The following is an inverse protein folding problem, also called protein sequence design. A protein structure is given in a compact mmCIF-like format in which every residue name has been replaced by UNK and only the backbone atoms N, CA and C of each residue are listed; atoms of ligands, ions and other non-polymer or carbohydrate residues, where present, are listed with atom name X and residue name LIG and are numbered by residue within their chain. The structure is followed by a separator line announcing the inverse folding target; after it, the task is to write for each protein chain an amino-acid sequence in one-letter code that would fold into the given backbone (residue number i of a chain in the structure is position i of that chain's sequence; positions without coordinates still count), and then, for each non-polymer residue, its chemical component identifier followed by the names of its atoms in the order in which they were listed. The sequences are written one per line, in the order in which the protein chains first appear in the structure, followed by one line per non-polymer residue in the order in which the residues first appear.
data_IF_909053826228
#
_entry.id   IF_909053826228
#
_cell.length_a   1.000
_cell.length_b   1.000
_cell.length_c   1.000
_cell.angle_alpha   90.00
_cell.angle_beta   90.00
_cell.angle_gamma   90.00
#
_symmetry.space_group_name_H-M   'P 1'
#
loop_
_entity.id
_entity.type
_entity.pdbx_description
1 polymer ?
#
# COMPACT_ATOMS: atom_id res chain seq x y z
N UNK A 1 -5.42 -28.31 24.01
CA UNK A 1 -5.63 -28.74 23.00
C UNK A 1 -5.14 -27.57 21.99
N UNK A 2 -4.04 -27.47 21.02
CA UNK A 2 -3.32 -26.65 20.47
C UNK A 2 -4.51 -26.41 19.20
N UNK A 3 -4.48 -25.26 18.85
CA UNK A 3 -5.42 -24.75 17.76
C UNK A 3 -4.62 -24.80 16.68
N UNK A 4 -4.04 -25.45 15.42
CA UNK A 4 -3.32 -25.34 14.45
C UNK A 4 -4.01 -24.14 13.70
N UNK A 5 -3.48 -23.42 13.68
CA UNK A 5 -3.89 -22.06 12.71
C UNK A 5 -3.12 -22.68 11.47
N UNK A 6 -3.79 -22.65 10.48
CA UNK A 6 -3.36 -22.93 9.00
C UNK A 6 -2.91 -21.82 8.63
N UNK A 7 -1.46 -21.67 8.48
CA UNK A 7 -1.39 -20.21 7.54
C UNK A 7 -1.76 -20.30 6.52
N UNK A 8 -2.32 -19.90 5.81
CA UNK A 8 -2.75 -19.89 4.14
C UNK A 8 -2.10 -18.89 3.54
N UNK A 9 -0.33 -19.46 2.50
CA UNK A 9 0.04 -18.13 2.17
C UNK A 9 -0.89 -17.10 1.26
N UNK A 10 -0.37 -16.24 1.09
CA UNK A 10 -0.98 -15.10 0.23
C UNK A 10 -1.01 -16.14 -1.05
N UNK A 11 -0.14 -16.98 -1.72
CA UNK A 11 -0.25 -17.17 -3.08
C UNK A 11 -1.31 -18.59 -3.34
N UNK A 12 -1.93 -19.32 -2.04
CA UNK A 12 -2.92 -20.07 -1.93
C UNK A 12 -4.32 -19.65 -2.35
N UNK A 13 -4.43 -18.56 -1.80
CA UNK A 13 -5.94 -17.99 -2.23
C UNK A 13 -5.58 -17.46 -3.87
N UNK A 14 -4.76 -17.01 -4.25
CA UNK A 14 -4.80 -16.70 -5.84
C UNK A 14 -4.63 -17.85 -7.01
N UNK A 15 -4.29 -19.30 -6.42
CA UNK A 15 -4.36 -20.01 -7.38
C UNK A 15 -5.23 -20.54 -8.01
N UNK A 16 -6.09 -20.35 -8.34
CA UNK A 16 -7.42 -20.40 -8.97
C UNK A 16 -7.40 -20.09 -10.08
N UNK A 17 -6.27 -20.58 -11.01
CA UNK A 17 -5.98 -19.71 -12.63
C UNK A 17 -4.84 -18.94 -12.88
N UNK A 18 -4.05 -20.31 -13.24
CA UNK A 18 -2.89 -19.59 -13.94
C UNK A 18 -1.51 -18.92 -13.41
N UNK A 19 -0.75 -19.88 -12.36
CA UNK A 19 0.97 -19.42 -12.26
C UNK A 19 1.87 -19.01 -13.32
N UNK A 20 1.40 -18.40 -14.85
CA UNK A 20 2.38 -18.42 -15.35
C UNK A 20 3.03 -16.97 -15.10
N UNK A 21 4.35 -17.26 -14.93
CA UNK A 21 5.51 -16.70 -14.54
C UNK A 21 5.58 -15.10 -15.38
N UNK A 22 4.64 -14.26 -14.62
CA UNK A 22 4.94 -13.05 -15.07
C UNK A 22 6.29 -12.32 -14.46
N UNK A 23 6.32 -11.25 -15.76
CA UNK A 23 7.73 -10.40 -15.06
C UNK A 23 7.50 -8.86 -15.52
N UNK A 24 8.00 -8.00 -14.96
CA UNK A 24 8.29 -6.62 -14.73
C UNK A 24 9.06 -5.83 -16.08
N UNK A 25 9.21 -7.18 -16.96
CA UNK A 25 9.94 -6.58 -17.75
C UNK A 25 9.53 -5.06 -19.22
N UNK A 26 8.52 -5.32 -19.13
CA UNK A 26 7.44 -4.50 -19.58
C UNK A 26 6.50 -3.61 -18.71
N UNK A 27 6.94 -3.48 -17.32
CA UNK A 27 6.16 -2.83 -16.92
C UNK A 27 5.07 -3.10 -16.64
N UNK A 28 4.49 -4.24 -16.81
CA UNK A 28 3.03 -4.76 -16.78
C UNK A 28 2.33 -4.71 -18.47
N UNK A 29 2.97 -4.19 -19.37
CA UNK A 29 2.13 -3.88 -20.68
C UNK A 29 1.92 -4.91 -21.34
N UNK A 30 2.64 -6.32 -20.90
CA UNK A 30 2.54 -7.86 -21.85
C UNK A 30 1.82 -8.59 -20.94
N UNK A 31 1.29 -8.17 -19.44
CA UNK A 31 0.57 -8.82 -18.68
C UNK A 31 -1.01 -9.15 -19.60
N UNK A 32 -1.74 -10.42 -19.91
CA UNK A 32 -3.29 -10.63 -20.11
C UNK A 32 -4.20 -10.82 -19.22
N UNK A 33 -5.08 -11.21 -20.04
CA UNK A 33 -6.28 -11.59 -19.10
C UNK A 33 -6.86 -9.88 -18.62
N UNK A 34 -7.53 -10.22 -16.84
CA UNK A 34 -8.16 -9.00 -16.32
C UNK A 34 -7.07 -7.89 -16.33
N UNK A 35 -5.52 -8.29 -16.64
CA UNK A 35 -4.35 -6.84 -16.19
C UNK A 35 -4.44 -6.59 -17.53
N UNK A 36 -4.89 -6.79 -18.58
CA UNK A 36 -5.28 -6.02 -20.20
C UNK A 36 -6.64 -5.24 -20.55
N UNK A 37 -7.57 -5.73 -19.56
CA UNK A 37 -8.94 -5.98 -20.30
C UNK A 37 -9.83 -5.37 -19.05
N UNK A 38 -9.40 -5.26 -17.54
CA UNK A 38 -9.67 -4.88 -16.63
C UNK A 38 -10.26 -3.12 -16.65
N UNK A 39 -10.68 -2.50 -16.27
CA UNK A 39 -10.99 -1.37 -16.20
C UNK A 39 -11.21 -0.29 -15.11
N UNK A 40 -11.11 -0.93 -14.29
CA UNK A 40 -10.37 -0.16 -12.62
C UNK A 40 -8.99 -0.96 -12.28
N UNK A 41 -8.61 -0.68 -12.74
CA UNK A 41 -6.94 -1.62 -12.97
C UNK A 41 -6.25 -0.22 -12.03
N UNK A 42 -5.38 -0.71 -11.23
CA UNK A 42 -4.34 -0.03 -10.34
C UNK A 42 -2.73 -1.08 -10.82
N UNK A 43 -1.86 0.23 -10.42
CA UNK A 43 -1.72 1.34 -10.13
C UNK A 43 -1.97 2.47 -10.72
N UNK A 44 -2.27 3.34 -10.16
CA UNK A 44 -2.50 5.07 -10.88
C UNK A 44 -1.64 6.19 -10.61
N UNK A 45 -1.45 6.88 -11.48
CA UNK A 45 -1.18 8.08 -11.01
C UNK A 45 -2.50 9.19 -10.57
N UNK A 46 -2.15 9.86 -8.86
CA UNK A 46 -2.75 10.13 -8.45
C UNK A 46 -2.61 11.45 -8.40
N UNK A 47 -3.74 11.93 -8.63
CA UNK A 47 -4.13 13.63 -9.72
C UNK A 47 -5.06 14.55 -8.61
N UNK A 48 -4.73 15.66 -7.90
CA UNK A 48 -5.39 16.71 -7.63
C UNK A 48 -6.35 17.26 -8.32
N UNK A 49 -6.40 17.05 -10.09
CA UNK A 49 -7.64 17.74 -10.95
C UNK A 49 -8.86 16.74 -10.81
N UNK A 50 -8.38 15.51 -10.43
CA UNK A 50 -9.48 14.23 -10.20
C UNK A 50 -9.87 13.90 -9.13
N UNK A 51 -9.81 14.40 -8.35
CA UNK A 51 -10.49 14.71 -6.58
C UNK A 51 -11.97 14.88 -6.39
N UNK A 52 -12.16 14.28 -5.53
CA UNK A 52 -13.59 14.83 -5.00
C UNK A 52 -13.22 14.74 -3.76
N UNK A 53 -13.88 16.03 -3.22
CA UNK A 53 -13.53 16.11 -2.10
C UNK A 53 -14.37 15.48 -1.25
N UNK A 54 -14.11 14.43 0.40
CA UNK A 54 -14.61 13.91 0.91
C UNK A 54 -15.70 14.00 2.13
N UNK A 55 -15.45 15.57 2.57
CA UNK A 55 -16.74 16.06 2.76
C UNK A 55 -18.10 15.96 2.01
N UNK A 56 -17.97 15.79 0.86
CA UNK A 56 -19.24 15.34 0.15
C UNK A 56 -19.89 14.06 -0.09
N UNK A 57 -19.27 13.40 0.61
CA UNK A 57 -19.47 11.80 0.38
C UNK A 57 -19.29 11.18 1.66
N UNK A 58 -19.67 11.72 3.01
CA UNK A 58 -19.41 10.80 4.20
C UNK A 58 -18.35 9.86 4.32
N UNK A 59 -17.00 10.00 3.99
CA UNK A 59 -16.39 9.11 4.08
C UNK A 59 -15.97 9.52 5.27
N UNK A 60 -15.50 8.01 6.14
CA UNK A 60 -14.62 7.91 7.38
C UNK A 60 -13.11 8.15 7.78
N UNK A 61 -12.87 8.47 8.86
CA UNK A 61 -11.02 8.28 8.94
C UNK A 61 -10.69 6.58 8.71
N UNK A 62 -9.61 6.52 8.46
CA UNK A 62 -9.05 5.48 8.31
C UNK A 62 -7.98 4.93 9.12
N UNK A 63 -8.61 4.00 10.20
CA UNK A 63 -7.83 3.91 11.60
C UNK A 63 -7.24 2.65 11.96
N UNK A 64 -5.80 2.77 11.78
CA UNK A 64 -5.15 1.12 11.85
C UNK A 64 -4.23 1.48 13.12
N UNK A 65 -4.01 -0.42 12.90
CA UNK A 65 -4.09 -0.61 14.74
C UNK A 65 -2.99 -2.09 14.21
N UNK A 66 -1.56 -1.39 14.16
CA UNK A 66 -0.49 -2.49 14.40
C UNK A 66 0.28 -3.05 15.98
N UNK A 67 0.60 -4.11 15.33
CA UNK A 67 0.98 -4.91 16.14
C UNK A 67 2.40 -5.54 16.06
N UNK A 68 3.53 -5.27 16.70
CA UNK A 68 5.00 -6.01 16.53
C UNK A 68 4.65 -7.16 16.20
N UNK A 69 5.24 -7.94 15.78
CA UNK A 69 5.41 -9.42 15.36
C UNK A 69 6.92 -10.19 14.76
N UNK A 70 6.75 -11.10 15.58
CA UNK A 70 8.24 -12.09 15.26
C UNK A 70 7.57 -13.22 14.25
N UNK A 71 6.59 -13.12 14.05
CA UNK A 71 5.73 -14.62 13.60
C UNK A 71 4.92 -14.24 12.35
N UNK A 72 6.14 -14.21 11.13
CA UNK A 72 5.84 -13.92 10.08
C UNK A 72 7.03 -14.85 9.13
N UNK A 73 6.58 -14.98 7.71
CA UNK A 73 7.15 -15.47 6.72
C UNK A 73 7.85 -14.10 5.67
N UNK A 74 8.98 -13.91 5.26
CA UNK A 74 9.45 -13.41 4.06
C UNK A 74 10.23 -13.65 3.46
N UNK A 75 10.25 -12.91 1.81
CA UNK A 75 10.89 -13.56 0.81
C UNK A 75 10.93 -12.67 -0.39
N UNK A 76 11.61 -12.93 -0.93
CA UNK A 76 12.13 -12.08 -2.19
C UNK A 76 12.14 -13.44 -3.22
N UNK A 77 10.90 -13.39 -3.81
CA UNK A 77 10.41 -14.46 -4.51
C UNK A 77 10.75 -14.22 -5.98
N UNK A 78 11.81 -13.13 -5.99
CA UNK A 78 12.32 -12.62 -7.09
C UNK A 78 10.99 -11.62 -8.08
N UNK A 79 10.13 -11.22 -7.37
CA UNK A 79 9.13 -10.21 -7.89
C UNK A 79 9.02 -9.06 -6.64
N UNK A 80 8.76 -9.52 -5.23
CA UNK A 80 8.56 -8.40 -4.50
C UNK A 80 9.57 -8.95 -2.99
N UNK A 81 9.81 -8.20 -2.40
CA UNK A 81 10.59 -8.25 -1.05
C UNK A 81 9.09 -7.79 0.20
N UNK A 82 8.66 -9.01 0.29
CA UNK A 82 7.32 -9.04 1.29
C UNK A 82 7.19 -9.98 2.91
N UNK A 83 6.68 -9.60 3.36
CA UNK A 83 6.35 -10.18 4.38
C UNK A 83 4.70 -10.71 4.58
N UNK A 84 4.58 -11.78 5.12
CA UNK A 84 3.41 -12.55 5.08
C UNK A 84 3.05 -12.50 6.73
N UNK A 85 2.40 -12.56 7.33
CA UNK A 85 1.61 -12.89 8.36
C UNK A 85 0.45 -11.86 9.15
N UNK A 86 0.26 -12.10 10.27
CA UNK A 86 -0.71 -11.10 11.06
C UNK A 86 0.26 -10.12 11.95
N UNK A 87 -0.32 -9.21 11.13
CA UNK A 87 0.47 -7.59 11.30
C UNK A 87 -0.38 -6.82 12.07
N UNK A 88 -1.70 -6.91 12.38
CA UNK A 88 -2.82 -5.91 12.92
C UNK A 88 -4.08 -5.92 11.91
N UNK A 89 -4.67 -4.36 12.36
CA UNK A 89 -5.62 -4.56 11.56
C UNK A 89 -5.92 -2.99 11.37
N UNK A 90 -7.13 -2.46 10.57
CA UNK A 90 -7.38 -1.15 9.61
C UNK A 90 -8.92 -1.41 9.95
N UNK A 91 -9.53 -0.19 10.03
CA UNK A 91 -10.50 0.23 10.18
C UNK A 91 -11.08 1.53 9.69
N UNK A 92 -12.34 1.18 8.91
CA UNK A 92 -12.84 2.29 8.14
C UNK A 92 -14.64 2.55 8.61
N UNK A 93 -14.95 3.17 8.99
CA UNK A 93 -16.14 2.84 9.49
C UNK A 93 -16.56 2.08 10.17
N UNK A 94 -17.30 1.38 9.97
CA UNK A 94 -18.02 -0.21 11.19
C UNK A 94 -16.88 -1.06 10.58
N UNK A 95 -15.99 -0.96 9.43
CA UNK A 95 -15.50 -2.14 8.84
C UNK A 95 -14.40 -2.28 9.58
N UNK A 96 -13.97 -3.51 9.72
CA UNK A 96 -12.52 -4.41 10.46
C UNK A 96 -11.75 -5.04 9.40
N UNK A 97 -10.82 -4.85 9.07
CA UNK A 97 -10.08 -5.80 8.12
C UNK A 97 -8.85 -6.24 8.80
N UNK A 98 -8.16 -7.51 8.46
CA UNK A 98 -7.20 -7.73 9.25
C UNK A 98 -6.24 -7.02 8.00
N UNK A 99 -4.79 -7.35 8.48
CA UNK A 99 -3.57 -6.94 8.22
C UNK A 99 -2.82 -7.82 7.37
N UNK A 100 -2.44 -8.51 6.41
CA UNK A 100 -2.03 -10.13 6.13
C UNK A 100 -0.84 -10.09 6.18
N UNK A 101 -0.33 -9.06 4.63
CA UNK A 101 0.86 -8.96 4.11
C UNK A 101 1.27 -7.78 4.40
N UNK A 102 2.79 -7.50 3.75
CA UNK A 102 2.75 -5.93 3.26
C UNK A 102 4.23 -6.25 2.42
N UNK A 103 4.57 -5.47 1.07
CA UNK A 103 5.74 -5.73 0.49
C UNK A 103 5.89 -4.02 0.13
N UNK A 104 7.15 -4.60 -0.94
CA UNK A 104 7.78 -3.02 -1.56
C UNK A 104 7.85 -3.28 -3.36
N UNK A 105 7.92 -2.01 -3.43
CA UNK A 105 7.98 -1.10 -5.31
C UNK A 105 8.79 -0.29 -5.13
N UNK A 106 9.99 -0.80 -6.02
CA UNK A 106 11.45 0.04 -6.29
C UNK A 106 11.45 0.44 -7.77
N UNK A 107 11.81 1.16 -8.52
CA UNK A 107 10.70 2.31 -7.69
C UNK A 107 8.69 2.35 -7.48
N UNK A 108 8.41 3.20 -7.10
CA UNK A 108 6.75 3.49 -7.20
C UNK A 108 5.76 2.75 -8.14
N UNK A 109 4.95 2.53 -7.73
CA UNK A 109 3.96 2.05 -9.02
C UNK A 109 2.87 3.29 -8.45
N UNK A 110 2.18 3.74 -7.82
CA UNK A 110 1.20 4.95 -7.99
C UNK A 110 2.38 6.37 -8.17
N UNK A 111 1.53 7.24 -8.81
CA UNK A 111 2.32 8.41 -8.98
C UNK A 111 1.71 9.29 -8.10
N UNK A 112 1.79 10.35 -7.95
CA UNK A 112 1.47 11.59 -6.75
C UNK A 112 1.72 12.75 -8.14
N UNK A 113 0.91 13.19 -8.77
CA UNK A 113 0.37 14.63 -9.99
C UNK A 113 1.77 14.47 -10.62
N UNK A 114 1.87 13.36 -11.13
CA UNK A 114 3.18 12.69 -12.52
C UNK A 114 4.44 12.62 -11.82
N UNK A 115 4.59 12.62 -10.36
CA UNK A 115 5.69 12.25 -9.97
C UNK A 115 5.67 11.16 -9.43
N UNK A 116 6.82 10.27 -9.81
CA UNK A 116 7.12 8.75 -9.48
C UNK A 116 8.15 8.66 -8.30
N UNK A 117 7.98 8.09 -7.00
CA UNK A 117 8.80 8.33 -6.16
C UNK A 117 9.83 6.70 -6.22
N UNK A 118 10.80 6.54 -5.81
CA UNK A 118 12.14 5.71 -5.46
C UNK A 118 11.53 4.64 -4.67
N UNK A 119 10.57 4.67 -4.11
CA UNK A 119 10.24 3.17 -2.91
C UNK A 119 8.66 3.91 -2.50
N UNK A 120 8.12 2.59 -2.53
CA UNK A 120 6.66 2.66 -2.66
C UNK A 120 6.37 1.60 -1.29
N UNK A 121 5.65 1.51 -0.48
CA UNK A 121 5.18 -0.05 0.59
C UNK A 121 3.61 0.18 0.28
N UNK A 122 3.42 -1.15 -0.14
CA UNK A 122 2.47 -1.65 -0.05
C UNK A 122 1.55 -2.87 1.27
N UNK A 123 0.49 -2.31 1.98
CA UNK A 123 0.21 -2.91 3.10
C UNK A 123 -1.14 -3.18 2.63
N UNK A 124 -1.50 -4.50 2.75
CA UNK A 124 -2.76 -5.51 2.40
C UNK A 124 -3.19 -5.95 3.41
N UNK A 125 -4.76 -5.83 3.94
CA UNK A 125 -5.77 -5.89 4.71
C UNK A 125 -6.70 -7.23 3.66
N UNK A 126 -7.42 -8.24 4.86
CA UNK A 126 -8.18 -8.87 4.36
C UNK A 126 -9.57 -8.38 4.52
N UNK A 127 -10.67 -8.21 4.18
CA UNK A 127 -11.70 -7.67 4.65
C UNK A 127 -12.74 -8.98 5.15
N UNK A 128 -14.04 -8.77 5.86
CA UNK A 128 -14.48 -9.87 6.56
C UNK A 128 -15.30 -10.43 4.99
N UNK A 129 -15.24 -11.88 5.25
CA UNK A 129 -15.75 -12.70 3.94
C UNK A 129 -14.71 -13.18 3.18
N UNK A 130 -13.27 -12.63 3.42
CA UNK A 130 -12.09 -13.06 2.48
C UNK A 130 -12.55 -13.06 1.12
N UNK A 131 -13.34 -12.39 0.89
CA UNK A 131 -13.47 -11.84 -1.10
C UNK A 131 -12.97 -10.50 -1.45
N UNK A 132 -13.36 -9.76 -0.53
CA UNK A 132 -12.45 -8.01 -1.08
C UNK A 132 -11.00 -7.08 -0.05
N UNK A 133 -10.50 -6.44 -0.32
CA UNK A 133 -9.14 -6.29 -0.34
C UNK A 133 -9.42 -4.86 0.33
N UNK A 134 -8.59 -4.43 0.99
CA UNK A 134 -7.92 -3.08 1.23
C UNK A 134 -6.99 -2.93 1.26
N UNK A 135 -6.05 -2.09 0.06
CA UNK A 135 -4.52 -1.63 0.31
C UNK A 135 -4.08 -0.33 0.66
N UNK A 136 -3.31 0.13 1.63
CA UNK A 136 -2.77 1.36 1.97
C UNK A 136 -1.30 1.38 1.15
N UNK A 137 -0.72 2.31 -0.16
CA UNK A 137 0.21 2.92 -0.22
C UNK A 137 0.77 4.20 0.53
N UNK A 138 1.84 3.61 0.52
CA UNK A 138 2.69 4.81 0.89
C UNK A 138 3.87 5.32 0.06
N UNK A 139 4.17 6.16 0.02
CA UNK A 139 5.44 6.90 -1.07
C UNK A 139 6.38 6.94 -0.78
N UNK A 140 7.70 7.19 -0.57
CA UNK A 140 9.26 7.78 -0.01
C UNK A 140 10.03 8.40 -1.00
N UNK A 141 10.29 9.68 -0.92
CA UNK A 141 11.54 10.49 -1.36
C UNK A 141 12.60 9.87 -0.83
N UNK A 142 13.95 10.30 -1.07
CA UNK A 142 15.50 10.44 -0.64
C UNK A 142 15.17 11.38 0.32
N UNK A 143 15.71 10.89 1.62
CA UNK A 143 15.82 11.96 2.95
C UNK A 143 16.57 11.60 4.08
N UNK A 144 15.89 11.94 5.15
CA UNK A 144 16.17 10.78 6.01
C UNK A 144 16.21 9.37 6.03
N UNK A 145 16.78 8.77 6.76
CA UNK A 145 16.80 7.60 7.91
C UNK A 145 15.31 6.98 7.86
N UNK A 146 14.52 5.97 7.43
CA UNK A 146 13.66 5.88 7.72
C UNK A 146 13.37 4.37 8.74
N UNK A 147 12.67 4.87 10.81
CA UNK A 147 13.48 3.99 11.30
C UNK A 147 12.47 2.62 10.80
N UNK A 148 11.30 2.81 10.60
CA UNK A 148 10.31 1.38 9.67
C UNK A 148 11.17 0.76 8.80
N UNK A 149 12.12 1.10 7.79
CA UNK A 149 12.58 0.49 7.23
C UNK A 149 14.03 -0.27 7.82
N UNK A 150 14.33 -0.16 8.72
CA UNK A 150 15.78 -0.47 9.62
C UNK A 150 15.82 -2.07 9.31
N UNK A 151 15.04 -1.93 10.36
CA UNK A 151 14.89 -4.09 10.94
C UNK A 151 14.61 -4.96 10.01
N UNK A 152 13.86 -3.92 9.15
CA UNK A 152 13.54 -5.00 7.71
C UNK A 152 14.53 -5.10 6.60
N UNK A 153 15.78 -4.42 6.68
CA UNK A 153 16.58 -4.23 5.75
C UNK A 153 17.94 -4.66 6.18
N UNK A 154 17.87 -6.22 6.94
CA UNK A 154 18.93 -7.23 7.23
C UNK A 154 18.75 -8.37 6.72
N UNK A 155 19.99 -9.58 6.59
CA UNK A 155 19.71 -10.22 6.15
C UNK A 155 18.76 -11.02 6.26
N UNK A 156 18.50 -11.69 7.40
CA UNK A 156 16.78 -11.93 8.43
C UNK A 156 16.27 -11.43 8.90
N UNK A 157 15.41 -10.89 8.46
CA UNK A 157 14.24 -10.04 9.41
C UNK A 157 13.63 -10.73 10.85
N UNK A 158 13.87 -10.11 11.69
CA UNK A 158 13.09 -11.16 13.41
C UNK A 158 12.28 -10.62 13.68
N UNK A 159 11.77 -8.98 13.33
CA UNK A 159 10.86 -8.36 13.88
C UNK A 159 10.43 -7.70 12.63
N UNK A 160 9.08 -7.68 12.43
CA UNK A 160 8.24 -6.84 11.59
C UNK A 160 6.67 -5.47 12.50
N UNK A 161 7.43 -4.49 12.50
CA UNK A 161 6.83 -3.28 13.18
C UNK A 161 5.96 -2.66 12.37
N UNK A 162 5.29 -2.42 11.70
CA UNK A 162 4.24 -1.75 10.84
C UNK A 162 4.49 -0.27 11.69
N UNK A 163 3.84 0.06 12.74
CA UNK A 163 3.57 1.04 13.41
C UNK A 163 4.56 2.14 13.43
N UNK A 164 6.17 1.95 12.98
CA UNK A 164 6.77 2.83 12.88
C UNK A 164 6.85 3.69 11.37
N UNK A 165 6.24 2.96 10.52
CA UNK A 165 6.00 3.84 9.60
C UNK A 165 4.45 4.97 9.40
N UNK A 166 3.94 4.84 10.70
CA UNK A 166 2.56 5.60 11.12
C UNK A 166 2.83 6.44 12.21
N UNK A 167 3.15 7.74 11.64
CA UNK A 167 3.04 9.25 12.44
C UNK A 167 1.01 8.99 12.99
N UNK A 168 0.80 10.18 13.93
CA UNK A 168 -0.33 10.44 14.08
C UNK A 168 -1.45 10.95 13.30
N UNK A 169 -0.73 11.52 12.27
CA UNK A 169 -1.05 12.37 10.91
C UNK A 169 -0.81 11.95 10.12
N UNK A 170 -0.57 10.46 9.71
CA UNK A 170 -0.58 9.95 8.23
C UNK A 170 -1.29 9.90 7.53
N UNK A 171 -2.58 9.28 7.99
CA UNK A 171 -3.57 8.92 7.31
C UNK A 171 -5.26 10.38 7.63
N UNK A 172 -4.62 11.12 7.85
CA UNK A 172 -4.90 12.31 7.91
C UNK A 172 -5.25 13.12 6.53
N UNK A 173 -4.27 12.17 5.31
CA UNK A 173 -4.45 13.36 4.54
C UNK A 173 -3.92 11.44 3.13
N UNK A 174 -5.12 11.19 2.58
CA UNK A 174 -5.18 10.37 1.73
C UNK A 174 -5.75 10.47 0.50
N UNK A 175 -5.88 9.44 -0.52
CA UNK A 175 -6.91 9.45 -1.38
C UNK A 175 -6.91 8.11 -1.89
N UNK A 176 -8.58 7.66 -2.27
CA UNK A 176 -8.96 6.58 -1.81
C UNK A 176 -9.83 6.45 -3.24
N UNK A 177 -9.67 5.17 -3.96
CA UNK A 177 -9.67 4.98 -4.82
C UNK A 177 -10.48 3.18 -4.78
N UNK A 178 -11.29 2.67 -5.97
CA UNK A 178 -11.54 1.15 -6.05
C UNK A 178 -10.73 1.14 -7.36
N UNK A 179 -10.02 -0.01 -7.26
CA UNK A 179 -8.86 -0.96 -7.94
C UNK A 179 -8.66 -2.11 -8.18
N UNK A 180 -7.69 -2.59 -8.35
CA UNK A 180 -6.80 -3.96 -8.43
C UNK A 180 -5.71 -4.69 -7.65
N UNK A 181 -5.58 -5.19 -8.03
CA UNK A 181 -4.15 -5.80 -7.21
C UNK A 181 -2.97 -5.31 -8.92
N UNK A 182 -2.20 -4.90 -8.31
CA UNK A 182 -1.32 -4.27 -9.25
C UNK A 182 0.15 -5.34 -9.97
N UNK A 183 -0.12 -6.55 -9.77
CA UNK A 183 0.53 -7.79 -10.12
C UNK A 183 -0.67 -9.17 -10.28
N UNK A 184 -0.51 -9.82 -11.24
CA UNK A 184 -1.25 -10.63 -12.13
C UNK A 184 -1.94 -11.47 -10.83
N UNK A 185 -3.28 -11.69 -10.66
CA UNK A 185 -4.20 -11.86 -11.44
C UNK A 185 -4.74 -10.09 -11.97
N UNK A 186 -4.51 -9.18 -11.33
CA UNK A 186 -5.07 -8.08 -11.70
C UNK A 186 -6.45 -7.68 -11.49
N UNK A 187 -6.81 -8.46 -9.76
CA UNK A 187 -8.11 -8.46 -9.82
C UNK A 187 -8.95 -7.19 -9.14
N UNK A 188 -9.92 -7.18 -9.83
CA UNK A 188 -10.44 -5.65 -9.16
C UNK A 188 -11.18 -5.91 -8.13
N UNK A 189 -10.57 -5.61 -6.83
CA UNK A 189 -11.67 -6.42 -5.70
C UNK A 189 -10.62 -5.84 -4.72
N UNK A 190 -9.94 -4.69 -4.79
CA UNK A 190 -8.92 -3.76 -3.50
C UNK A 190 -9.47 -2.05 -4.03
N UNK A 191 -9.86 -1.79 -2.69
CA UNK A 191 -9.91 -0.44 -2.06
C UNK A 191 -8.71 0.21 -2.15
N UNK A 192 -8.28 1.07 -2.44
CA UNK A 192 -6.93 1.08 -2.10
C UNK A 192 -6.79 2.92 -1.15
N UNK A 193 -6.09 3.32 -0.62
CA UNK A 193 -5.85 4.12 0.57
C UNK A 193 -4.83 4.91 -0.07
N UNK A 194 -4.05 5.84 -1.06
CA UNK A 194 -2.91 6.29 -1.07
C UNK A 194 -2.54 7.39 -0.29
N UNK A 195 -1.76 7.17 0.93
CA UNK A 195 -1.12 8.38 1.69
C UNK A 195 -0.73 9.77 0.80
N UNK A 196 -1.32 10.69 1.13
CA UNK A 196 -1.05 11.64 0.42
C UNK A 196 0.54 12.61 0.61
N UNK A 197 0.81 12.09 2.28
CA UNK A 197 2.31 12.52 2.92
C UNK A 197 3.36 11.62 2.29
N UNK A 198 4.01 12.03 1.49
CA UNK A 198 5.55 11.43 0.98
C UNK A 198 6.40 11.18 2.70
N UNK A 199 6.63 9.61 2.20
CA UNK A 199 7.51 9.81 3.65
C UNK A 199 9.17 9.43 3.38
N UNK A 200 10.33 9.80 4.10
CA UNK A 200 11.28 10.01 3.60
C UNK A 200 11.95 8.56 3.95
N UNK A 201 12.82 7.89 3.00
CA UNK A 201 14.11 7.06 3.13
C UNK A 201 15.41 8.02 2.76
N UNK A 202 16.58 7.38 3.64
CA UNK A 202 18.14 7.51 3.44
C UNK A 202 18.61 6.57 1.61
N UNK A 203 19.23 7.36 1.18
CA UNK A 203 19.79 6.55 0.26
C UNK A 203 20.34 4.75 0.11
N UNK A 204 20.32 4.72 1.11
CA UNK A 204 21.31 3.06 1.45
C UNK A 204 20.00 2.52 1.81
N UNK A 205 18.92 2.52 2.16
CA UNK A 205 17.49 2.11 2.22
C UNK A 205 17.27 2.22 0.92
N UNK A 206 17.12 3.08 -0.18
CA UNK A 206 16.34 3.26 -1.17
C UNK A 206 17.00 2.14 -2.17
N UNK A 207 18.40 2.33 -1.82
CA UNK A 207 19.67 1.27 -2.69
C UNK A 207 19.26 -0.33 -2.19
N UNK A 208 19.33 -0.57 -1.05
CA UNK A 208 18.50 -1.84 -0.37
C UNK A 208 17.90 -2.54 -1.72
N UNK A 209 16.88 -1.77 -1.80
CA UNK A 209 15.46 -2.35 -2.81
C UNK A 209 15.97 -2.74 -4.07
N UNK A 210 16.33 -1.11 -4.88
CA UNK A 210 16.80 -1.50 -5.97
C UNK A 210 17.91 -2.79 -6.56
N UNK A 211 18.91 -2.98 -5.61
CA UNK A 211 20.18 -3.63 -5.62
C UNK A 211 19.27 -5.06 -5.53
N UNK A 212 18.38 -5.13 -5.00
CA UNK A 212 17.78 -6.50 -5.27
C UNK A 212 17.34 -6.95 -7.09
N UNK A 213 17.15 -6.26 -7.89
CA UNK A 213 16.31 -5.88 -8.78
C UNK A 213 17.37 -5.74 -9.88
N UNK A 214 18.26 -4.95 -9.58
CA UNK A 214 19.45 -4.20 -10.78
C UNK A 214 20.21 -5.41 -11.68
N UNK A 215 20.33 -6.39 -10.91
CA UNK A 215 21.00 -7.84 -11.62
C UNK A 215 19.61 -8.88 -12.77
N UNK A 216 18.79 -8.47 -12.00
CA UNK A 216 17.53 -9.15 -12.83
C UNK A 216 16.81 -8.50 -14.14
N UNK A 217 17.06 -9.12 -15.56
CA UNK A 217 16.21 -8.45 -16.22
C UNK A 217 15.05 -8.78 -16.47
N UNK A 218 14.55 -9.50 -15.86
CA UNK A 218 12.80 -9.57 -15.26
C UNK A 218 12.24 -8.75 -15.09
N UNK A 219 12.93 -7.95 -14.39
CA UNK A 219 12.62 -6.82 -13.40
C UNK A 219 12.67 -4.99 -14.27
N UNK A 220 11.66 -4.82 -15.10
CA UNK A 220 11.69 -3.62 -15.85
C UNK A 220 13.17 -3.49 -16.30
N UNK A 221 13.81 -4.30 -16.93
CA UNK A 221 15.38 -4.94 -17.47
C UNK A 221 16.25 -4.36 -16.41
N UNK A 222 15.88 -4.78 -15.06
CA UNK A 222 16.48 -4.17 -13.98
C UNK A 222 16.28 -3.30 -12.84
N UNK A 223 15.56 -2.48 -13.63
CA UNK A 223 14.94 -0.78 -13.11
C UNK A 223 14.36 -0.97 -11.92
N UNK A 224 13.44 -2.27 -11.93
CA UNK A 224 12.42 -2.29 -10.74
C UNK A 224 10.92 -3.37 -10.77
N UNK A 225 10.48 -3.52 -9.86
CA UNK A 225 9.32 -4.16 -9.91
C UNK A 225 8.04 -3.57 -9.96
N UNK A 226 7.67 -2.79 -10.59
CA UNK A 226 7.12 -1.86 -10.91
C UNK A 226 6.13 -2.08 -11.96
N UNK A 227 4.78 -1.81 -12.04
CA UNK A 227 3.75 -1.50 -13.01
C UNK A 227 3.62 -0.49 -13.13
N UNK A 228 3.43 0.28 -14.67
CA UNK A 228 3.14 1.02 -15.04
C UNK A 228 1.59 1.63 -14.72
N UNK A 229 1.24 2.61 -14.48
CA UNK A 229 0.02 3.72 -14.40
C UNK A 229 -0.86 3.46 -15.25
N UNK A 230 -2.12 3.39 -14.75
CA UNK A 230 -3.48 2.76 -15.59
C UNK A 230 -4.35 3.89 -15.38
N UNK A 231 -5.11 3.80 -16.32
CA UNK A 231 -6.13 5.15 -16.85
C UNK A 231 -7.34 4.96 -15.73
N UNK A 232 -8.15 5.68 -15.16
CA UNK A 232 -9.01 5.80 -15.05
C UNK A 232 -10.13 5.26 -14.91
N UNK A 233 -10.24 5.65 -15.96
CA UNK A 233 -11.49 4.97 -16.81
C UNK A 233 -13.14 5.73 -16.32
N UNK A 234 -13.06 7.03 -16.38
CA UNK A 234 -14.04 7.34 -15.33
C UNK A 234 -14.24 7.25 -13.84
N UNK A 235 -13.17 6.70 -13.09
CA UNK A 235 -13.30 6.04 -11.46
C UNK A 235 -12.93 7.81 -10.98
N UNK A 236 -13.38 8.28 -9.45
CA UNK A 236 -13.18 9.01 -9.07
C UNK A 236 -12.58 8.75 -7.75
N UNK A 237 -10.97 9.37 -7.78
CA UNK A 237 -10.50 9.60 -6.75
C UNK A 237 -11.21 10.14 -5.46
N UNK A 238 -11.16 9.61 -4.43
CA UNK A 238 -12.03 10.70 -3.17
C UNK A 238 -10.37 11.06 -2.66
N UNK A 239 -10.22 12.43 -2.26
CA UNK A 239 -9.39 13.34 -1.08
C UNK A 239 -10.08 13.53 -0.05
N UNK A 240 -9.54 12.52 0.85
CA UNK A 240 -9.70 12.58 2.37
C UNK A 240 -8.57 13.68 3.06
N UNK A 241 -8.76 14.50 3.50
CA UNK A 241 -8.37 15.32 4.20
C UNK A 241 -8.64 16.16 5.27
N UNK A 242 -8.47 15.81 6.87
CA UNK A 242 -8.96 16.14 8.03
C UNK A 242 -7.91 17.54 8.49
N UNK A 243 -7.52 18.24 7.55
CA UNK A 243 -6.93 19.58 8.07
C UNK A 243 -8.16 20.37 8.33
N UNK A 244 -9.19 20.75 8.29
CA UNK A 244 -10.46 20.78 9.34
C UNK A 244 -10.20 21.14 10.65
N UNK A 245 -10.00 19.84 11.29
CA UNK A 245 -9.98 19.19 12.20
C UNK A 245 -8.99 20.37 13.49
N UNK A 246 -7.69 20.53 12.04
CA UNK A 246 -6.69 21.29 13.03
C UNK A 246 -7.39 22.47 12.73
N UNK A 247 -8.12 23.05 12.39
CA UNK A 247 -8.19 24.75 12.31
C UNK A 247 -9.71 25.14 13.02
N UNK A 248 -10.31 23.80 13.51
CA UNK A 248 -11.53 24.62 14.55
C UNK A 248 -10.40 24.98 15.69
N UNK A 249 -11.55 26.18 15.69
CA UNK A 249 -10.74 27.48 16.76
C UNK A 249 -10.92 26.56 18.13
N UNK A 250 -10.31 26.38 18.81
CA UNK A 250 -10.24 26.36 20.54
C UNK A 250 -11.41 27.46 21.07
N UNK A 251 -12.73 27.40 20.70
CA UNK A 251 -13.70 27.96 21.51
C UNK A 251 -13.69 27.77 23.07
N UNK A 252 -12.96 28.18 24.14
CA UNK A 252 -12.72 27.56 25.09
C UNK A 252 -14.34 28.51 25.31
N UNK A 253 -14.59 27.62 26.34
CA UNK A 253 -15.72 28.32 27.40
C UNK A 253 -15.45 29.27 27.71
N UNK A 254 -16.10 30.51 27.43
CA UNK A 254 -16.45 31.99 27.75
C UNK A 254 -17.69 31.80 29.15
N UNK A 255 -17.60 31.35 30.39
CA UNK A 255 -18.42 31.57 31.30
C UNK A 255 -18.94 33.04 31.49
N UNK A 256 -20.02 33.13 30.91
CA UNK A 256 -20.30 34.08 31.28
C UNK A 256 -20.62 34.18 33.13
N UNK A 257 -20.09 35.03 33.83
CA UNK A 257 -19.89 35.45 35.24
C UNK A 257 -21.31 36.80 35.13
N UNK A 258 -22.32 36.75 35.45
CA UNK A 258 -22.91 38.00 35.41
C UNK A 258 -24.37 37.17 36.62
#
# INVERSE_FOLDING_TARGET
MAAVVAFFSLSLVLTQGQSDAFTYSSNGADWTGVCSSGREQGPIDVNSYDEVDSSDMGYAPVEVAFTPTTAFQWGNEGREYSFAGSFGSMKVANVTANCVQFHFHSPSEHYLDGTQFPLELHIAFLLPGGASWAGIGMLFEEGAENPGLTPLLIANPTVADLSLFFSSTILDDYYSYHGSLTSPPCAEILQWYVCGKVMQASSAQIEFFRARWEKNPSFAGGKGNNRATQPLNGRKVIHYNDYASLLAPAFGLLTLLS
#
